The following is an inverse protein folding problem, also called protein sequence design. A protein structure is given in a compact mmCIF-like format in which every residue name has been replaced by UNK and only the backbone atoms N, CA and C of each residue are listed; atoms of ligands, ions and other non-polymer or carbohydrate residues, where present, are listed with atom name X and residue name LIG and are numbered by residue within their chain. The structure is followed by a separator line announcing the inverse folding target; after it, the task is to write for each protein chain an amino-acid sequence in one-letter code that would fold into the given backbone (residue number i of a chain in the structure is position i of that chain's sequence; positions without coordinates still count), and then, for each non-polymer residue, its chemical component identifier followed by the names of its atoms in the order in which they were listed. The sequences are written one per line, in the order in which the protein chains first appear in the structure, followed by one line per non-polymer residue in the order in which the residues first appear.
data_IF_784061843232
#
_entry.id   IF_784061843232
#
_cell.length_a   1.000
_cell.length_b   1.000
_cell.length_c   1.000
_cell.angle_alpha   90.00
_cell.angle_beta   90.00
_cell.angle_gamma   90.00
#
_symmetry.space_group_name_H-M   'P 1'
#
loop_
_entity.id
_entity.type
_entity.pdbx_description
1 polymer ?
2 non-polymer ?
3 non-polymer ?
4 non-polymer ?
5 water ?
#
# COMPACT_ATOMS: atom_id res chain seq x y z
N UNK A 1 12.16 8.10 -11.22
CA UNK A 1 12.88 6.87 -11.40
C UNK A 1 12.24 5.76 -10.61
N UNK A 2 13.04 4.72 -10.30
CA UNK A 2 12.52 3.53 -9.65
C UNK A 2 11.94 3.86 -8.28
N UNK A 3 12.65 4.66 -7.48
CA UNK A 3 12.12 5.01 -6.16
C UNK A 3 10.81 5.76 -6.26
N UNK A 4 10.72 6.71 -7.20
CA UNK A 4 9.45 7.41 -7.37
C UNK A 4 8.36 6.44 -7.81
N UNK A 5 8.68 5.50 -8.70
CA UNK A 5 7.68 4.54 -9.14
C UNK A 5 7.11 3.75 -7.97
N UNK A 6 7.94 3.36 -7.00
CA UNK A 6 7.44 2.70 -5.80
C UNK A 6 6.43 3.60 -5.08
N UNK A 7 6.70 4.90 -5.01
CA UNK A 7 5.76 5.82 -4.39
C UNK A 7 4.48 5.96 -5.20
N UNK A 8 4.58 6.06 -6.53
CA UNK A 8 3.39 6.09 -7.37
C UNK A 8 2.54 4.84 -7.14
N UNK A 9 3.17 3.68 -7.18
CA UNK A 9 2.43 2.43 -7.04
C UNK A 9 1.81 2.33 -5.65
N UNK A 10 2.57 2.63 -4.61
CA UNK A 10 2.04 2.54 -3.25
C UNK A 10 0.89 3.51 -3.04
N UNK A 11 0.89 4.65 -3.74
CA UNK A 11 -0.16 5.63 -3.55
C UNK A 11 -1.53 5.10 -3.92
N UNK A 12 -1.58 4.15 -4.85
CA UNK A 12 -2.81 3.54 -5.32
C UNK A 12 -2.62 2.03 -5.42
N UNK A 13 -2.15 1.43 -4.32
CA UNK A 13 -1.58 0.09 -4.36
C UNK A 13 -2.54 -0.96 -4.91
N UNK A 14 -3.74 -1.02 -4.35
CA UNK A 14 -4.70 -2.05 -4.77
C UNK A 14 -5.08 -1.90 -6.23
N UNK A 15 -5.34 -0.67 -6.68
CA UNK A 15 -5.75 -0.46 -8.07
C UNK A 15 -4.65 -0.90 -9.04
N UNK A 16 -3.41 -0.52 -8.77
CA UNK A 16 -2.31 -0.95 -9.63
C UNK A 16 -2.11 -2.45 -9.55
N UNK A 17 -2.24 -3.02 -8.35
CA UNK A 17 -2.02 -4.45 -8.20
C UNK A 17 -3.02 -5.23 -9.04
N UNK A 18 -4.30 -4.84 -8.99
CA UNK A 18 -5.33 -5.52 -9.77
C UNK A 18 -5.05 -5.37 -11.26
N UNK A 19 -4.77 -4.15 -11.71
CA UNK A 19 -4.46 -3.89 -13.11
C UNK A 19 -3.31 -4.77 -13.59
N UNK A 20 -2.22 -4.78 -12.83
CA UNK A 20 -1.01 -5.48 -13.28
C UNK A 20 -1.23 -6.98 -13.25
N UNK A 21 -1.89 -7.50 -12.21
CA UNK A 21 -2.18 -8.94 -12.17
C UNK A 21 -3.06 -9.34 -13.34
N UNK A 22 -4.10 -8.54 -13.63
CA UNK A 22 -4.94 -8.83 -14.79
C UNK A 22 -4.13 -8.78 -16.09
N UNK A 23 -3.24 -7.79 -16.21
CA UNK A 23 -2.40 -7.73 -17.41
C UNK A 23 -1.59 -9.01 -17.56
N UNK A 24 -1.02 -9.51 -16.46
CA UNK A 24 -0.28 -10.77 -16.48
C UNK A 24 -1.16 -11.95 -16.89
N UNK A 25 -2.31 -12.10 -16.24
CA UNK A 25 -3.18 -13.25 -16.52
C UNK A 25 -3.68 -13.23 -17.95
N UNK A 26 -3.93 -12.03 -18.49
CA UNK A 26 -4.43 -11.93 -19.85
C UNK A 26 -3.33 -12.12 -20.89
N UNK A 27 -2.11 -11.68 -20.58
CA UNK A 27 -1.00 -11.92 -21.50
C UNK A 27 -0.62 -13.40 -21.52
N UNK A 28 -0.70 -14.08 -20.38
CA UNK A 28 -0.28 -15.47 -20.25
C UNK A 28 -1.41 -16.30 -19.67
N UNK A 29 -2.42 -16.62 -20.48
CA UNK A 29 -3.57 -17.36 -19.91
C UNK A 29 -3.22 -18.69 -19.26
N UNK A 30 -2.16 -19.39 -19.70
CA UNK A 30 -1.81 -20.64 -19.05
C UNK A 30 -1.35 -20.45 -17.62
N UNK A 31 -0.90 -19.24 -17.28
CA UNK A 31 -0.47 -18.98 -15.91
C UNK A 31 -1.62 -19.08 -14.92
N UNK A 32 -2.87 -19.05 -15.39
CA UNK A 32 -4.02 -19.19 -14.51
C UNK A 32 -4.10 -20.56 -13.85
N UNK A 33 -3.32 -21.54 -14.33
CA UNK A 33 -3.34 -22.86 -13.69
C UNK A 33 -2.84 -22.78 -12.26
N UNK A 34 -2.02 -21.76 -11.94
CA UNK A 34 -1.61 -21.48 -10.59
C UNK A 34 -2.69 -20.78 -9.78
N UNK A 35 -3.80 -20.37 -10.43
CA UNK A 35 -4.82 -19.54 -9.79
C UNK A 35 -6.21 -20.10 -10.14
N UNK A 36 -6.43 -21.35 -9.73
CA UNK A 36 -7.64 -22.06 -10.15
C UNK A 36 -8.92 -21.37 -9.67
N UNK A 37 -8.84 -20.56 -8.62
CA UNK A 37 -10.02 -19.90 -8.09
C UNK A 37 -10.39 -18.62 -8.82
N UNK A 38 -9.61 -18.22 -9.82
CA UNK A 38 -9.88 -17.01 -10.60
C UNK A 38 -10.28 -17.33 -12.03
N UNK A 39 -10.49 -18.60 -12.36
CA UNK A 39 -10.81 -18.98 -13.74
C UNK A 39 -12.26 -18.66 -14.07
N UNK A 40 -12.51 -18.42 -15.35
CA UNK A 40 -13.86 -18.22 -15.84
C UNK A 40 -14.51 -16.93 -15.43
N UNK A 41 -13.73 -15.87 -15.21
CA UNK A 41 -14.24 -14.58 -14.77
C UNK A 41 -13.55 -13.48 -15.57
N UNK A 42 -14.32 -12.48 -15.98
CA UNK A 42 -13.75 -11.35 -16.69
C UNK A 42 -13.00 -10.45 -15.72
N UNK A 43 -12.34 -9.43 -16.27
CA UNK A 43 -11.57 -8.49 -15.44
C UNK A 43 -12.47 -7.83 -14.40
N UNK A 44 -13.64 -7.34 -14.83
CA UNK A 44 -14.53 -6.68 -13.88
C UNK A 44 -15.14 -7.66 -12.89
N UNK A 45 -15.43 -8.88 -13.33
CA UNK A 45 -15.91 -9.89 -12.40
C UNK A 45 -14.87 -10.18 -11.30
N UNK A 46 -13.60 -10.26 -11.67
CA UNK A 46 -12.57 -10.48 -10.65
C UNK A 46 -12.45 -9.27 -9.73
N UNK A 47 -12.45 -8.06 -10.29
CA UNK A 47 -12.32 -6.86 -9.46
C UNK A 47 -13.47 -6.71 -8.47
N UNK A 48 -14.63 -7.28 -8.79
CA UNK A 48 -15.76 -7.13 -7.89
C UNK A 48 -15.61 -7.99 -6.65
N UNK A 49 -14.71 -8.96 -6.66
CA UNK A 49 -14.59 -9.91 -5.56
C UNK A 49 -13.60 -9.37 -4.54
N UNK A 50 -14.05 -9.21 -3.30
CA UNK A 50 -13.16 -8.70 -2.26
C UNK A 50 -11.93 -9.59 -2.09
N UNK A 51 -12.08 -10.90 -2.32
CA UNK A 51 -10.95 -11.82 -2.22
C UNK A 51 -9.85 -11.44 -3.20
N UNK A 52 -10.23 -11.06 -4.42
CA UNK A 52 -9.23 -10.69 -5.43
C UNK A 52 -8.51 -9.41 -5.05
N UNK A 53 -9.25 -8.41 -4.60
CA UNK A 53 -8.61 -7.18 -4.13
C UNK A 53 -7.67 -7.43 -2.96
N UNK A 54 -8.11 -8.25 -2.00
CA UNK A 54 -7.27 -8.53 -0.84
C UNK A 54 -6.00 -9.26 -1.24
N UNK A 55 -6.13 -10.28 -2.07
CA UNK A 55 -4.97 -11.04 -2.54
C UNK A 55 -3.99 -10.16 -3.29
N UNK A 56 -4.48 -9.40 -4.27
CA UNK A 56 -3.57 -8.60 -5.08
C UNK A 56 -2.88 -7.54 -4.24
N UNK A 57 -3.60 -6.92 -3.31
CA UNK A 57 -2.95 -5.92 -2.48
C UNK A 57 -1.84 -6.52 -1.62
N UNK A 58 -2.07 -7.71 -1.05
CA UNK A 58 -1.06 -8.32 -0.21
C UNK A 58 0.18 -8.71 -1.03
N UNK A 59 -0.04 -9.25 -2.23
CA UNK A 59 1.08 -9.58 -3.10
C UNK A 59 1.88 -8.33 -3.43
N UNK A 60 1.19 -7.28 -3.88
CA UNK A 60 1.89 -6.10 -4.38
C UNK A 60 2.57 -5.36 -3.24
N UNK A 61 2.00 -5.40 -2.04
CA UNK A 61 2.69 -4.80 -0.90
C UNK A 61 4.04 -5.46 -0.68
N UNK A 62 4.09 -6.79 -0.69
CA UNK A 62 5.37 -7.45 -0.55
C UNK A 62 6.30 -7.13 -1.72
N UNK A 63 5.76 -7.06 -2.94
CA UNK A 63 6.63 -6.71 -4.05
C UNK A 63 7.24 -5.33 -3.86
N UNK A 64 6.45 -4.38 -3.34
CA UNK A 64 6.99 -3.05 -3.13
C UNK A 64 8.00 -3.02 -1.99
N UNK A 65 7.82 -3.86 -0.97
CA UNK A 65 8.84 -3.96 0.08
C UNK A 65 10.16 -4.48 -0.49
N UNK A 66 10.09 -5.50 -1.33
CA UNK A 66 11.29 -6.05 -1.95
C UNK A 66 11.93 -5.03 -2.87
N UNK A 67 11.12 -4.31 -3.65
CA UNK A 67 11.65 -3.27 -4.52
C UNK A 67 12.29 -2.15 -3.70
N UNK A 68 11.67 -1.74 -2.60
CA UNK A 68 12.22 -0.64 -1.81
C UNK A 68 13.50 -1.06 -1.09
N UNK A 69 13.63 -2.33 -0.71
CA UNK A 69 14.86 -2.78 -0.06
C UNK A 69 15.98 -3.05 -1.05
N UNK A 70 15.70 -3.09 -2.35
CA UNK A 70 16.72 -3.36 -3.34
C UNK A 70 17.75 -2.23 -3.37
N UNK A 71 18.94 -2.54 -3.87
CA UNK A 71 19.97 -1.53 -4.15
C UNK A 71 20.20 -1.54 -5.65
N UNK A 72 20.04 -0.38 -6.28
CA UNK A 72 20.18 -0.25 -7.73
C UNK A 72 19.44 -1.35 -8.48
N UNK A 73 18.21 -1.61 -8.04
CA UNK A 73 17.33 -2.59 -8.69
C UNK A 73 17.81 -4.04 -8.55
N UNK A 74 18.68 -4.30 -7.58
CA UNK A 74 19.13 -5.65 -7.25
C UNK A 74 18.50 -6.02 -5.93
N UNK A 75 17.56 -6.97 -5.90
CA UNK A 75 16.89 -7.30 -4.64
C UNK A 75 17.83 -8.03 -3.71
N UNK A 76 17.52 -7.95 -2.42
CA UNK A 76 18.29 -8.68 -1.42
C UNK A 76 18.13 -10.17 -1.58
N UNK A 77 19.22 -10.90 -1.36
CA UNK A 77 19.16 -12.35 -1.38
C UNK A 77 18.16 -12.88 -0.37
N UNK A 78 18.07 -12.24 0.80
CA UNK A 78 17.12 -12.70 1.82
C UNK A 78 15.68 -12.53 1.35
N UNK A 79 15.38 -11.47 0.60
CA UNK A 79 14.03 -11.31 0.06
C UNK A 79 13.74 -12.36 -1.01
N UNK A 80 14.71 -12.63 -1.88
CA UNK A 80 14.53 -13.71 -2.85
C UNK A 80 14.26 -15.03 -2.15
N UNK A 81 14.99 -15.31 -1.07
CA UNK A 81 14.80 -16.56 -0.34
C UNK A 81 13.40 -16.64 0.25
N UNK A 82 12.91 -15.54 0.84
CA UNK A 82 11.54 -15.54 1.34
C UNK A 82 10.56 -15.94 0.23
N UNK A 83 10.73 -15.36 -0.96
CA UNK A 83 9.84 -15.69 -2.07
C UNK A 83 9.98 -17.14 -2.51
N UNK A 84 11.19 -17.71 -2.44
CA UNK A 84 11.37 -19.10 -2.81
C UNK A 84 10.71 -20.03 -1.80
N UNK A 85 10.84 -19.71 -0.51
CA UNK A 85 10.44 -20.63 0.56
C UNK A 85 8.97 -20.55 0.91
N UNK A 86 8.25 -19.53 0.45
CA UNK A 86 6.83 -19.40 0.74
C UNK A 86 6.08 -20.63 0.25
N UNK A 87 5.25 -21.19 1.14
CA UNK A 87 4.47 -22.37 0.79
C UNK A 87 3.62 -22.14 -0.45
N UNK A 88 3.07 -20.92 -0.58
CA UNK A 88 2.23 -20.62 -1.73
C UNK A 88 3.01 -20.65 -3.04
N UNK A 89 4.34 -20.59 -2.97
CA UNK A 89 5.18 -20.59 -4.16
C UNK A 89 5.85 -21.93 -4.42
N UNK A 90 5.43 -22.99 -3.74
CA UNK A 90 5.96 -24.31 -4.04
C UNK A 90 5.58 -24.69 -5.46
N UNK A 91 6.55 -25.26 -6.19
CA UNK A 91 6.34 -25.65 -7.56
C UNK A 91 6.60 -24.58 -8.60
N UNK A 92 6.60 -23.31 -8.22
CA UNK A 92 6.94 -22.25 -9.17
C UNK A 92 8.39 -22.39 -9.64
N UNK A 93 8.64 -21.87 -10.84
CA UNK A 93 9.99 -21.74 -11.37
C UNK A 93 10.23 -20.29 -11.76
N UNK A 94 11.48 -19.95 -12.07
CA UNK A 94 11.78 -18.53 -12.35
C UNK A 94 11.00 -18.02 -13.56
N UNK A 95 10.66 -18.89 -14.51
CA UNK A 95 9.87 -18.46 -15.66
C UNK A 95 8.53 -17.83 -15.30
N UNK A 96 7.91 -18.30 -14.21
CA UNK A 96 6.68 -17.66 -13.75
C UNK A 96 6.92 -16.19 -13.41
N UNK A 97 8.05 -15.93 -12.75
CA UNK A 97 8.40 -14.56 -12.37
C UNK A 97 8.84 -13.74 -13.56
N UNK A 98 9.57 -14.35 -14.50
CA UNK A 98 9.96 -13.65 -15.73
C UNK A 98 8.72 -13.13 -16.45
N UNK A 99 7.69 -13.97 -16.58
CA UNK A 99 6.49 -13.55 -17.28
C UNK A 99 5.76 -12.43 -16.53
N UNK A 100 5.67 -12.54 -15.20
CA UNK A 100 5.07 -11.46 -14.42
C UNK A 100 5.72 -10.12 -14.74
N UNK A 101 7.05 -10.09 -14.75
CA UNK A 101 7.71 -8.80 -14.96
C UNK A 101 7.65 -8.33 -16.40
N UNK A 102 7.63 -9.24 -17.38
CA UNK A 102 7.36 -8.82 -18.74
C UNK A 102 5.99 -8.12 -18.82
N UNK A 103 4.96 -8.73 -18.23
CA UNK A 103 3.63 -8.13 -18.24
C UNK A 103 3.61 -6.80 -17.50
N UNK A 104 4.29 -6.73 -16.35
CA UNK A 104 4.36 -5.48 -15.57
C UNK A 104 5.00 -4.36 -16.37
N UNK A 105 6.12 -4.66 -17.04
CA UNK A 105 6.79 -3.63 -17.84
C UNK A 105 5.93 -3.20 -19.02
N UNK A 106 5.28 -4.16 -19.68
CA UNK A 106 4.38 -3.80 -20.79
C UNK A 106 3.26 -2.91 -20.30
N UNK A 107 2.68 -3.21 -19.13
CA UNK A 107 1.63 -2.36 -18.55
C UNK A 107 2.15 -0.94 -18.31
N UNK A 108 3.35 -0.83 -17.74
CA UNK A 108 3.90 0.49 -17.46
C UNK A 108 4.13 1.28 -18.74
N UNK A 109 4.67 0.63 -19.77
CA UNK A 109 4.93 1.35 -21.02
C UNK A 109 3.64 1.81 -21.69
N UNK A 110 2.54 1.09 -21.52
CA UNK A 110 1.28 1.46 -22.14
C UNK A 110 0.48 2.46 -21.32
N UNK A 111 0.93 2.78 -20.11
CA UNK A 111 0.24 3.67 -19.19
C UNK A 111 0.60 5.11 -19.50
N UNK A 112 -0.29 6.03 -19.11
CA UNK A 112 0.01 7.44 -19.21
C UNK A 112 0.95 7.97 -18.16
N UNK A 113 1.33 7.14 -17.18
CA UNK A 113 2.24 7.53 -16.12
C UNK A 113 3.70 7.32 -16.52
N UNK A 114 4.60 8.10 -15.91
CA UNK A 114 5.98 8.25 -16.35
C UNK A 114 6.93 7.29 -15.62
N UNK A 115 6.61 6.00 -15.74
CA UNK A 115 7.31 4.96 -15.02
C UNK A 115 8.68 4.79 -15.66
N UNK A 116 9.65 4.40 -14.84
CA UNK A 116 11.00 4.10 -15.31
C UNK A 116 10.97 2.62 -15.70
N UNK A 117 10.43 2.36 -16.89
CA UNK A 117 10.19 0.99 -17.32
C UNK A 117 11.49 0.20 -17.43
N UNK A 118 12.59 0.86 -17.81
CA UNK A 118 13.87 0.16 -17.92
C UNK A 118 14.31 -0.37 -16.57
N UNK A 119 14.10 0.40 -15.50
CA UNK A 119 14.48 -0.06 -14.17
C UNK A 119 13.64 -1.24 -13.72
N UNK A 120 12.34 -1.25 -14.05
CA UNK A 120 11.50 -2.40 -13.68
C UNK A 120 11.90 -3.64 -14.47
N UNK A 121 12.28 -3.46 -15.74
CA UNK A 121 12.78 -4.60 -16.52
C UNK A 121 14.02 -5.18 -15.88
N UNK A 122 14.96 -4.31 -15.48
CA UNK A 122 16.18 -4.77 -14.84
C UNK A 122 15.90 -5.39 -13.48
N UNK A 123 15.03 -4.77 -12.68
CA UNK A 123 14.62 -5.35 -11.41
C UNK A 123 14.06 -6.76 -11.61
N UNK A 124 13.18 -6.95 -12.58
CA UNK A 124 12.64 -8.28 -12.83
C UNK A 124 13.74 -9.28 -13.20
N UNK A 125 14.68 -8.88 -14.05
CA UNK A 125 15.77 -9.77 -14.41
C UNK A 125 16.65 -10.08 -13.22
N UNK A 126 16.96 -9.07 -12.40
CA UNK A 126 17.78 -9.30 -11.21
C UNK A 126 17.03 -10.11 -10.17
N UNK A 127 15.71 -9.97 -10.10
CA UNK A 127 14.96 -10.83 -9.17
C UNK A 127 14.99 -12.28 -9.64
N UNK A 128 14.82 -12.53 -10.94
CA UNK A 128 14.92 -13.88 -11.47
C UNK A 128 16.27 -14.50 -11.14
N UNK A 129 17.35 -13.75 -11.36
CA UNK A 129 18.67 -14.30 -11.04
C UNK A 129 18.86 -14.51 -9.54
N UNK A 130 18.26 -13.65 -8.71
CA UNK A 130 18.34 -13.86 -7.26
C UNK A 130 17.49 -15.05 -6.83
N UNK A 131 16.33 -15.26 -7.45
CA UNK A 131 15.52 -16.43 -7.13
C UNK A 131 16.28 -17.71 -7.44
N UNK A 132 16.96 -17.75 -8.60
CA UNK A 132 17.81 -18.89 -8.94
C UNK A 132 18.87 -19.10 -7.88
N UNK A 133 19.56 -18.03 -7.48
CA UNK A 133 20.62 -18.14 -6.49
C UNK A 133 20.08 -18.62 -5.15
N UNK A 134 18.81 -18.33 -4.85
CA UNK A 134 18.18 -18.74 -3.61
C UNK A 134 17.50 -20.10 -3.72
N UNK A 135 17.63 -20.79 -4.84
CA UNK A 135 17.24 -22.19 -4.93
C UNK A 135 16.01 -22.48 -5.77
N UNK A 136 15.44 -21.49 -6.45
CA UNK A 136 14.32 -21.76 -7.33
C UNK A 136 14.83 -22.32 -8.65
N UNK A 137 14.14 -23.35 -9.15
CA UNK A 137 14.51 -23.95 -10.42
C UNK A 137 14.04 -23.09 -11.58
N UNK B 1 9.35 -1.38 16.49
CA UNK B 1 9.22 0.07 16.56
C UNK B 1 8.42 0.64 15.41
N UNK B 2 8.64 1.94 15.20
CA UNK B 2 7.84 2.68 14.21
C UNK B 2 7.97 2.08 12.82
N UNK B 3 9.20 1.76 12.39
CA UNK B 3 9.37 1.22 11.05
C UNK B 3 8.70 -0.13 10.88
N UNK B 4 8.82 -1.00 11.89
CA UNK B 4 8.12 -2.28 11.82
C UNK B 4 6.61 -2.08 11.80
N UNK B 5 6.10 -1.11 12.57
CA UNK B 5 4.67 -0.85 12.57
C UNK B 5 4.15 -0.49 11.20
N UNK B 6 4.93 0.27 10.42
CA UNK B 6 4.53 0.57 9.04
C UNK B 6 4.35 -0.73 8.26
N UNK B 7 5.28 -1.67 8.42
CA UNK B 7 5.16 -2.97 7.76
C UNK B 7 3.95 -3.76 8.26
N UNK B 8 3.70 -3.74 9.58
CA UNK B 8 2.51 -4.41 10.11
C UNK B 8 1.25 -3.83 9.49
N UNK B 9 1.11 -2.51 9.50
CA UNK B 9 -0.08 -1.88 8.96
C UNK B 9 -0.22 -2.17 7.48
N UNK B 10 0.87 -2.06 6.72
CA UNK B 10 0.80 -2.30 5.28
C UNK B 10 0.44 -3.75 4.96
N UNK B 11 0.76 -4.69 5.85
CA UNK B 11 0.44 -6.08 5.61
C UNK B 11 -1.04 -6.42 5.65
N UNK B 12 -1.85 -5.56 6.25
CA UNK B 12 -3.30 -5.71 6.16
C UNK B 12 -3.90 -4.31 6.15
N UNK B 13 -3.57 -3.57 5.11
CA UNK B 13 -3.79 -2.12 5.13
C UNK B 13 -5.27 -1.76 5.02
N UNK B 14 -6.03 -2.49 4.21
CA UNK B 14 -7.45 -2.16 4.06
C UNK B 14 -8.17 -2.26 5.39
N UNK B 15 -7.95 -3.35 6.12
CA UNK B 15 -8.62 -3.54 7.39
C UNK B 15 -8.17 -2.53 8.44
N UNK B 16 -6.85 -2.33 8.57
CA UNK B 16 -6.36 -1.34 9.52
C UNK B 16 -6.85 0.06 9.17
N UNK B 17 -6.85 0.40 7.89
CA UNK B 17 -7.32 1.72 7.48
C UNK B 17 -8.77 1.92 7.86
N UNK B 18 -9.62 0.95 7.52
CA UNK B 18 -11.03 1.04 7.89
C UNK B 18 -11.18 1.17 9.40
N UNK B 19 -10.55 0.24 10.14
CA UNK B 19 -10.64 0.22 11.60
C UNK B 19 -10.28 1.57 12.18
N UNK B 20 -9.11 2.08 11.81
CA UNK B 20 -8.60 3.29 12.44
C UNK B 20 -9.45 4.50 12.07
N UNK B 21 -9.87 4.61 10.80
CA UNK B 21 -10.68 5.76 10.45
C UNK B 21 -12.04 5.69 11.14
N UNK B 22 -12.60 4.50 11.28
CA UNK B 22 -13.85 4.37 12.02
C UNK B 22 -13.65 4.72 13.48
N UNK B 23 -12.53 4.31 14.08
CA UNK B 23 -12.27 4.68 15.46
C UNK B 23 -12.21 6.19 15.61
N UNK B 24 -11.61 6.87 14.63
CA UNK B 24 -11.59 8.33 14.61
C UNK B 24 -13.01 8.90 14.55
N UNK B 25 -13.81 8.44 13.58
CA UNK B 25 -15.17 8.97 13.42
C UNK B 25 -16.06 8.67 14.62
N UNK B 26 -15.84 7.54 15.30
CA UNK B 26 -16.65 7.19 16.46
C UNK B 26 -16.17 7.87 17.73
N UNK B 27 -14.87 8.15 17.83
CA UNK B 27 -14.38 8.91 18.98
C UNK B 27 -14.80 10.38 18.91
N UNK B 28 -14.90 10.92 17.69
CA UNK B 28 -15.21 12.34 17.47
C UNK B 28 -16.35 12.45 16.47
N UNK B 29 -17.58 12.14 16.88
CA UNK B 29 -18.69 12.13 15.91
C UNK B 29 -18.91 13.46 15.19
N UNK B 30 -18.57 14.60 15.82
CA UNK B 30 -18.76 15.86 15.13
C UNK B 30 -17.84 16.01 13.93
N UNK B 31 -16.81 15.18 13.81
CA UNK B 31 -15.95 15.22 12.63
C UNK B 31 -16.68 14.84 11.35
N UNK B 32 -17.88 14.24 11.45
CA UNK B 32 -18.70 14.02 10.27
C UNK B 32 -19.20 15.32 9.65
N UNK B 33 -18.95 16.47 10.29
CA UNK B 33 -19.25 17.75 9.65
C UNK B 33 -18.52 17.86 8.31
N UNK B 34 -17.35 17.23 8.19
CA UNK B 34 -16.60 17.21 6.95
C UNK B 34 -17.00 16.07 6.03
N UNK B 35 -17.81 15.12 6.51
CA UNK B 35 -18.26 13.97 5.74
C UNK B 35 -19.77 13.84 5.89
N UNK B 36 -20.51 14.78 5.29
CA UNK B 36 -21.96 14.79 5.48
C UNK B 36 -22.61 13.51 4.99
N UNK B 37 -21.99 12.83 4.01
CA UNK B 37 -22.52 11.58 3.49
C UNK B 37 -22.39 10.42 4.46
N UNK B 38 -21.63 10.56 5.53
CA UNK B 38 -21.45 9.46 6.48
C UNK B 38 -22.50 9.46 7.59
N UNK B 39 -23.33 10.50 7.69
CA UNK B 39 -24.32 10.57 8.76
C UNK B 39 -25.33 9.44 8.63
N UNK B 40 -25.72 8.87 9.77
CA UNK B 40 -26.77 7.87 9.80
C UNK B 40 -26.36 6.50 9.31
N UNK B 41 -25.08 6.16 9.42
CA UNK B 41 -24.54 4.91 8.89
C UNK B 41 -23.75 4.22 9.99
N UNK B 42 -23.97 2.92 10.14
CA UNK B 42 -23.16 2.12 11.04
C UNK B 42 -21.79 1.85 10.39
N UNK B 43 -20.86 1.32 11.19
CA UNK B 43 -19.54 0.97 10.67
C UNK B 43 -19.64 0.06 9.45
N UNK B 44 -20.46 -0.99 9.55
CA UNK B 44 -20.57 -1.94 8.43
C UNK B 44 -21.15 -1.27 7.19
N UNK B 45 -22.09 -0.35 7.37
CA UNK B 45 -22.61 0.40 6.22
C UNK B 45 -21.53 1.26 5.59
N UNK B 46 -20.78 2.01 6.42
CA UNK B 46 -19.74 2.87 5.89
C UNK B 46 -18.73 2.05 5.08
N UNK B 47 -18.38 0.87 5.57
CA UNK B 47 -17.41 0.03 4.87
C UNK B 47 -17.89 -0.38 3.49
N UNK B 48 -19.20 -0.41 3.26
CA UNK B 48 -19.75 -0.73 1.95
C UNK B 48 -20.16 0.51 1.17
N UNK B 49 -19.65 1.67 1.52
CA UNK B 49 -19.85 2.90 0.78
C UNK B 49 -18.57 3.25 0.05
N UNK B 50 -18.66 3.36 -1.28
CA UNK B 50 -17.47 3.51 -2.13
C UNK B 50 -16.60 4.69 -1.73
N UNK B 51 -17.20 5.86 -1.46
CA UNK B 51 -16.37 7.02 -1.18
C UNK B 51 -15.67 6.89 0.18
N UNK B 52 -16.28 6.21 1.14
CA UNK B 52 -15.58 5.92 2.38
C UNK B 52 -14.40 4.99 2.14
N UNK B 53 -14.63 3.90 1.40
CA UNK B 53 -13.54 2.96 1.14
C UNK B 53 -12.41 3.62 0.39
N UNK B 54 -12.74 4.39 -0.65
CA UNK B 54 -11.71 4.98 -1.49
C UNK B 54 -10.92 6.06 -0.75
N UNK B 55 -11.61 6.92 0.02
CA UNK B 55 -10.90 7.94 0.78
C UNK B 55 -9.99 7.32 1.83
N UNK B 56 -10.53 6.37 2.60
CA UNK B 56 -9.74 5.76 3.67
C UNK B 56 -8.52 5.04 3.11
N UNK B 57 -8.67 4.38 1.96
CA UNK B 57 -7.55 3.70 1.33
C UNK B 57 -6.45 4.70 0.94
N UNK B 58 -6.85 5.83 0.34
CA UNK B 58 -5.88 6.85 -0.07
C UNK B 58 -5.22 7.48 1.14
N UNK B 59 -5.99 7.79 2.17
CA UNK B 59 -5.44 8.37 3.40
C UNK B 59 -4.32 7.49 3.91
N UNK B 60 -4.58 6.19 4.03
CA UNK B 60 -3.58 5.32 4.67
C UNK B 60 -2.42 5.00 3.75
N UNK B 61 -2.67 4.80 2.46
CA UNK B 61 -1.55 4.60 1.55
C UNK B 61 -0.57 5.77 1.66
N UNK B 62 -1.10 7.00 1.61
CA UNK B 62 -0.21 8.16 1.68
C UNK B 62 0.36 8.33 3.09
N UNK B 63 -0.44 8.12 4.13
CA UNK B 63 0.09 8.26 5.48
C UNK B 63 1.27 7.32 5.72
N UNK B 64 1.18 6.09 5.23
CA UNK B 64 2.29 5.15 5.42
C UNK B 64 3.54 5.62 4.68
N UNK B 65 3.37 6.25 3.51
CA UNK B 65 4.52 6.78 2.80
C UNK B 65 5.14 7.93 3.57
N UNK B 66 4.31 8.82 4.13
CA UNK B 66 4.84 9.93 4.91
C UNK B 66 5.58 9.41 6.13
N UNK B 67 5.00 8.42 6.81
CA UNK B 67 5.69 7.78 7.94
C UNK B 67 7.00 7.14 7.50
N UNK B 68 7.00 6.49 6.34
CA UNK B 68 8.19 5.80 5.86
C UNK B 68 9.31 6.77 5.51
N UNK B 69 8.96 7.96 5.02
CA UNK B 69 9.96 8.96 4.67
C UNK B 69 10.44 9.78 5.85
N UNK B 70 9.80 9.64 7.00
CA UNK B 70 10.18 10.40 8.18
C UNK B 70 11.52 9.92 8.74
N UNK B 71 12.17 10.81 9.49
CA UNK B 71 13.33 10.46 10.30
C UNK B 71 12.93 10.64 11.75
N UNK B 72 13.09 9.58 12.56
CA UNK B 72 12.71 9.62 13.97
C UNK B 72 11.32 10.22 14.20
N UNK B 73 10.38 9.82 13.34
CA UNK B 73 8.98 10.25 13.42
C UNK B 73 8.77 11.72 13.11
N UNK B 74 9.72 12.35 12.44
CA UNK B 74 9.60 13.73 11.98
C UNK B 74 9.41 13.69 10.46
N UNK B 75 8.26 14.12 9.94
CA UNK B 75 8.01 14.02 8.50
C UNK B 75 8.83 15.03 7.72
N UNK B 76 9.05 14.71 6.45
CA UNK B 76 9.64 15.68 5.54
C UNK B 76 8.76 16.91 5.43
N UNK B 77 9.39 18.10 5.37
CA UNK B 77 8.65 19.32 5.13
C UNK B 77 7.88 19.26 3.81
N UNK B 78 8.46 18.63 2.79
CA UNK B 78 7.76 18.52 1.51
C UNK B 78 6.46 17.72 1.62
N UNK B 79 6.43 16.70 2.48
CA UNK B 79 5.20 15.96 2.69
C UNK B 79 4.15 16.82 3.39
N UNK B 80 4.57 17.64 4.34
CA UNK B 80 3.61 18.54 5.00
C UNK B 80 3.07 19.56 4.00
N UNK B 81 3.95 20.14 3.17
CA UNK B 81 3.51 21.09 2.14
C UNK B 81 2.50 20.47 1.18
N UNK B 82 2.76 19.23 0.73
CA UNK B 82 1.84 18.54 -0.16
C UNK B 82 0.46 18.40 0.48
N UNK B 83 0.43 17.99 1.74
CA UNK B 83 -0.85 17.86 2.44
C UNK B 83 -1.56 19.21 2.55
N UNK B 84 -0.81 20.28 2.79
CA UNK B 84 -1.40 21.61 2.89
C UNK B 84 -2.00 22.05 1.55
N UNK B 85 -1.29 21.76 0.45
CA UNK B 85 -1.69 22.22 -0.87
C UNK B 85 -2.84 21.42 -1.49
N UNK B 86 -3.27 20.34 -0.86
CA UNK B 86 -4.31 19.50 -1.44
C UNK B 86 -5.63 20.26 -1.51
N UNK B 87 -6.21 20.32 -2.71
CA UNK B 87 -7.45 21.07 -2.91
C UNK B 87 -8.60 20.50 -2.10
N UNK B 88 -8.69 19.17 -2.01
CA UNK B 88 -9.78 18.53 -1.29
C UNK B 88 -9.73 18.78 0.22
N UNK B 89 -8.69 19.44 0.72
CA UNK B 89 -8.49 19.69 2.14
C UNK B 89 -8.67 21.16 2.51
N UNK B 90 -9.38 21.93 1.68
CA UNK B 90 -9.45 23.38 1.90
C UNK B 90 -10.07 23.72 3.25
N UNK B 91 -11.03 22.92 3.72
CA UNK B 91 -11.71 23.21 4.95
C UNK B 91 -11.14 22.56 6.20
N UNK B 92 -9.94 21.99 6.13
CA UNK B 92 -9.36 21.29 7.27
C UNK B 92 -8.40 22.19 8.04
N UNK B 93 -8.24 21.87 9.32
CA UNK B 93 -7.27 22.51 10.20
C UNK B 93 -6.43 21.43 10.84
N UNK B 94 -5.36 21.84 11.52
CA UNK B 94 -4.49 20.85 12.16
C UNK B 94 -5.25 20.02 13.20
N UNK B 95 -6.32 20.57 13.77
CA UNK B 95 -7.09 19.82 14.76
C UNK B 95 -7.70 18.55 14.21
N UNK B 96 -8.14 18.57 12.94
CA UNK B 96 -8.62 17.33 12.32
C UNK B 96 -7.55 16.26 12.32
N UNK B 97 -6.32 16.63 11.96
CA UNK B 97 -5.22 15.67 11.95
C UNK B 97 -4.84 15.24 13.36
N UNK B 98 -4.83 16.17 14.31
CA UNK B 98 -4.55 15.84 15.70
C UNK B 98 -5.52 14.77 16.20
N UNK B 99 -6.81 14.94 15.92
CA UNK B 99 -7.82 14.00 16.38
C UNK B 99 -7.63 12.63 15.74
N UNK B 100 -7.31 12.60 14.44
CA UNK B 100 -7.03 11.32 13.79
C UNK B 100 -5.92 10.57 14.51
N UNK B 101 -4.85 11.27 14.87
CA UNK B 101 -3.73 10.57 15.50
C UNK B 101 -4.01 10.17 16.94
N UNK B 102 -4.78 10.97 17.69
CA UNK B 102 -5.20 10.53 19.02
C UNK B 102 -6.00 9.24 18.92
N UNK B 103 -6.91 9.16 17.95
CA UNK B 103 -7.70 7.95 17.77
C UNK B 103 -6.82 6.78 17.33
N UNK B 104 -5.85 7.04 16.47
CA UNK B 104 -4.95 5.98 16.00
C UNK B 104 -4.13 5.41 17.15
N UNK B 105 -3.56 6.28 17.99
CA UNK B 105 -2.75 5.82 19.12
C UNK B 105 -3.60 5.01 20.10
N UNK B 106 -4.80 5.49 20.38
CA UNK B 106 -5.70 4.77 21.27
C UNK B 106 -6.03 3.39 20.70
N UNK B 107 -6.29 3.34 19.39
CA UNK B 107 -6.55 2.06 18.72
C UNK B 107 -5.37 1.11 18.87
N UNK B 108 -4.14 1.62 18.66
CA UNK B 108 -2.97 0.77 18.78
C UNK B 108 -2.81 0.24 20.20
N UNK B 109 -3.03 1.10 21.19
CA UNK B 109 -2.84 0.67 22.58
C UNK B 109 -3.84 -0.41 22.97
N UNK B 110 -5.05 -0.35 22.42
CA UNK B 110 -6.08 -1.32 22.75
C UNK B 110 -6.00 -2.59 21.90
N UNK B 111 -5.08 -2.64 20.94
CA UNK B 111 -5.05 -3.74 19.96
C UNK B 111 -4.47 -5.03 20.52
N UNK B 112 -3.49 -4.95 21.40
CA UNK B 112 -2.80 -6.15 21.85
C UNK B 112 -1.76 -6.67 20.88
N UNK B 113 -1.44 -5.92 19.83
CA UNK B 113 -0.37 -6.23 18.90
C UNK B 113 0.73 -5.19 19.10
N UNK B 114 1.97 -5.64 19.13
CA UNK B 114 3.10 -4.88 19.70
C UNK B 114 3.45 -3.59 18.98
N UNK B 115 2.48 -2.68 18.84
CA UNK B 115 2.74 -1.42 18.17
C UNK B 115 3.55 -0.53 19.12
N UNK B 116 4.36 0.35 18.54
CA UNK B 116 5.10 1.34 19.29
C UNK B 116 4.23 2.60 19.33
N UNK B 117 3.24 2.58 20.22
CA UNK B 117 2.23 3.64 20.24
C UNK B 117 2.83 5.01 20.55
N UNK B 118 3.88 5.05 21.37
CA UNK B 118 4.51 6.32 21.70
C UNK B 118 5.11 6.97 20.45
N UNK B 119 5.70 6.18 19.56
CA UNK B 119 6.23 6.74 18.32
C UNK B 119 5.13 7.31 17.44
N UNK B 120 3.99 6.62 17.35
CA UNK B 120 2.86 7.16 16.58
C UNK B 120 2.31 8.44 17.20
N UNK B 121 2.33 8.54 18.53
CA UNK B 121 1.94 9.79 19.19
C UNK B 121 2.87 10.92 18.78
N UNK B 122 4.18 10.67 18.83
CA UNK B 122 5.14 11.69 18.40
C UNK B 122 4.97 12.00 16.92
N UNK B 123 4.77 10.98 16.09
CA UNK B 123 4.59 11.22 14.66
C UNK B 123 3.40 12.14 14.42
N UNK B 124 2.28 11.89 15.08
CA UNK B 124 1.12 12.76 14.91
C UNK B 124 1.38 14.18 15.35
N UNK B 125 2.06 14.35 16.49
CA UNK B 125 2.38 15.69 16.96
C UNK B 125 3.36 16.38 16.03
N UNK B 126 4.35 15.65 15.52
CA UNK B 126 5.32 16.24 14.61
C UNK B 126 4.72 16.54 13.25
N UNK B 127 3.75 15.72 12.79
CA UNK B 127 3.05 16.05 11.56
C UNK B 127 2.24 17.32 11.74
N UNK B 128 1.52 17.43 12.86
CA UNK B 128 0.75 18.64 13.13
C UNK B 128 1.63 19.88 13.10
N UNK B 129 2.77 19.82 13.81
CA UNK B 129 3.69 20.96 13.81
C UNK B 129 4.14 21.29 12.40
N UNK B 130 4.50 20.26 11.62
CA UNK B 130 4.98 20.50 10.25
C UNK B 130 3.88 21.08 9.37
N UNK B 131 2.65 20.60 9.55
CA UNK B 131 1.52 21.17 8.80
C UNK B 131 1.34 22.65 9.14
N UNK B 132 1.49 23.01 10.40
CA UNK B 132 1.37 24.41 10.79
C UNK B 132 2.44 25.24 10.10
N UNK B 133 3.70 24.81 10.20
CA UNK B 133 4.79 25.54 9.55
C UNK B 133 4.56 25.66 8.05
N UNK B 134 3.95 24.65 7.44
CA UNK B 134 3.69 24.67 6.01
C UNK B 134 2.47 25.50 5.63
N UNK B 135 1.70 26.00 6.60
CA UNK B 135 0.62 26.92 6.31
C UNK B 135 -0.78 26.46 6.67
N UNK B 136 -0.98 25.27 7.23
CA UNK B 136 -2.33 24.86 7.59
C UNK B 136 -2.80 25.66 8.80
N UNK B 137 -4.08 26.02 8.80
CA UNK B 137 -4.66 26.79 9.90
C UNK B 137 -4.96 25.88 11.08
X LIG C 1 0.54 -15.94 -2.93
X LIG C 1 3.97 -12.52 -3.01
X LIG C 1 5.10 -13.78 -7.55
X LIG C 1 1.92 -17.41 -7.33
X LIG C 1 1.32 -14.86 -2.57
X LIG C 1 1.21 -14.08 -1.36
X LIG C 1 2.15 -13.12 -1.38
X LIG C 1 2.90 -13.29 -2.60
X LIG C 1 2.39 -12.05 -0.31
X LIG C 1 0.12 -14.27 -0.28
X LIG C 1 -1.08 -13.48 -0.85
X LIG C 1 -2.35 -13.58 -0.04
X LIG C 1 -3.41 -13.88 -0.67
X LIG C 1 -2.29 -13.35 1.19
X LIG C 1 4.53 -12.55 -4.25
X LIG C 1 5.49 -11.59 -4.75
X LIG C 1 5.79 -11.93 -6.02
X LIG C 1 5.04 -13.13 -6.34
X LIG C 1 5.97 -10.39 -3.91
X LIG C 1 6.76 -11.28 -7.03
X LIG C 1 7.85 -10.60 -6.65
X LIG C 1 4.33 -14.86 -7.90
X LIG C 1 4.28 -15.49 -9.19
X LIG C 1 3.41 -16.50 -9.14
X LIG C 1 2.87 -16.53 -7.80
X LIG C 1 5.16 -15.02 -10.37
X LIG C 1 2.95 -17.49 -10.23
X LIG C 1 2.95 -17.16 -11.52
X LIG C 1 1.29 -17.32 -6.12
X LIG C 1 0.22 -18.20 -5.69
X LIG C 1 -0.17 -17.80 -4.47
X LIG C 1 0.63 -16.65 -4.10
X LIG C 1 -0.33 -19.38 -6.52
X LIG C 1 -1.29 -18.44 -3.61
X LIG C 1 -2.62 -17.86 -4.06
X LIG C 1 -3.75 -18.50 -3.31
X LIG C 1 -4.73 -18.92 -3.98
X LIG C 1 -3.69 -18.59 -2.06
X LIG C 1 2.38 -14.36 -3.31
X LIG C 1 4.28 -13.48 -5.24
X LIG C 1 3.44 -15.52 -7.06
X LIG C 1 1.52 -16.41 -5.13
X LIG C 1 2.96 -15.01 -5.14
X LIG D 1 0.52 -12.01 -8.65
X LIG D 1 0.94 -10.75 -9.02
X LIG D 1 -0.60 -12.14 -7.87
X LIG D 1 -1.32 -11.04 -7.44
X LIG D 1 0.23 -9.64 -8.59
X LIG D 1 -0.90 -9.77 -7.81
X LIG D 1 1.18 -13.21 -9.00
X LIG D 1 0.83 -7.89 -9.11
X LIG D 1 -0.96 -13.43 -7.51
X LIG D 1 1.64 -13.35 -10.32
X LIG E 1 16.08 5.98 -9.14
X LIG E 1 15.93 4.99 -10.21
X LIG E 1 15.46 7.21 -9.61
X LIG E 1 15.39 5.59 -7.92
X LIG E 1 17.49 6.34 -8.93
X LIG F 1 -10.22 14.01 0.07
X LIG F 1 -5.91 12.32 1.46
X LIG F 1 -6.92 13.45 6.05
X LIG F 1 -11.29 15.00 4.72
X LIG F 1 -8.97 13.45 0.03
X LIG F 1 -8.28 12.98 -1.15
X LIG F 1 -7.09 12.50 -0.76
X LIG F 1 -6.98 12.66 0.67
X LIG F 1 -6.00 11.90 -1.69
X LIG F 1 -8.79 13.00 -2.61
X LIG F 1 -10.10 12.21 -2.74
X LIG F 1 -9.82 10.72 -2.78
X LIG F 1 -10.76 9.94 -2.47
X LIG F 1 -8.67 10.33 -3.09
X LIG F 1 -5.84 12.49 2.81
X LIG F 1 -4.70 12.10 3.62
X LIG F 1 -4.97 12.40 4.90
X LIG F 1 -6.29 13.00 4.93
X LIG F 1 -3.43 11.45 3.04
X LIG F 1 -4.10 12.21 6.17
X LIG F 1 -2.82 11.82 6.18
X LIG F 1 -8.19 13.93 6.09
X LIG F 1 -8.90 14.25 7.30
X LIG F 1 -10.13 14.69 6.95
X LIG F 1 -10.21 14.64 5.49
X LIG F 1 -8.26 14.09 8.70
X LIG F 1 -11.29 15.17 7.86
X LIG F 1 -11.26 15.11 9.19
X LIG F 1 -11.38 14.85 3.35
X LIG F 1 -12.55 15.14 2.56
X LIG F 1 -12.26 14.87 1.28
X LIG F 1 -10.90 14.40 1.21
X LIG F 1 -13.90 15.66 3.10
X LIG F 1 -13.23 15.01 0.09
X LIG F 1 -13.58 13.58 -0.34
X LIG F 1 -15.03 13.45 -0.70
X LIG F 1 -15.52 12.30 -0.76
X LIG F 1 -15.69 14.50 -0.93
X LIG F 1 -8.15 13.24 1.12
X LIG F 1 -6.80 13.05 3.64
X LIG F 1 -9.01 14.16 5.00
X LIG F 1 -10.39 14.40 2.49
X LIG F 1 -8.66 13.58 3.03
X LIG G 1 12.10 2.44 15.06
X LIG G 1 11.74 2.58 13.68
X LIG G 1 11.15 3.13 15.95
X LIG G 1 12.02 1.02 15.36
X LIG G 1 13.49 2.81 15.39
#
# INVERSE_FOLDING_TARGET
GFKQDIATLRGDLRTYAQDIFLAFLNKYPDEKRNFKNYVGKSDQELKSMAKFGDHTEKVFNLMMEVADRATDCVPLASDASTLVQMKQHSGLTTGNFEKLFVALVEYMRASGQSFDSQSWDRFGKNLVSALSSAGMK
GFKQDIATLRGDLRTYAQDIFLAFLNKYPDEKRNFKNYVGKSDQELKSMAKFGDHTEKVFNLMMEVADRATDCVPLASDASTLVQMKQHSGLTTGNFEKLFVALVEYMRASGQSFDSQSWDRFGKNLVSALSSAGMK
HEM CHA CHB CHC CHD C1A C2A C3A C4A CMA CAA CBA CGA O1A O2A C1B C2B C3B C4B CMB CAB CBB C1C C2C C3C C4C CMC CAC CBC C1D C2D C3D C4D CMD CAD CBD CGD O1D O2D NA NB NC ND FE
3Z7 C1 C2 C3 C4 C5 C6 O7 BR8 O9 C10
SO4 S O1 O2 O3 O4
HEM CHA CHB CHC CHD C1A C2A C3A C4A CMA CAA CBA CGA O1A O2A C1B C2B C3B C4B CMB CAB CBB C1C C2C C3C C4C CMC CAC CBC C1D C2D C3D C4D CMD CAD CBD CGD O1D O2D NA NB NC ND FE
SO4 S O1 O2 O3 O4
#
